data_IF_220401315924
#
_entry.id   IF_220401315924
#
_cell.length_a   1.000
_cell.length_b   1.000
_cell.length_c   1.000
_cell.angle_alpha   90.00
_cell.angle_beta   90.00
_cell.angle_gamma   90.00
#
_symmetry.space_group_name_H-M   'P 1'
#
loop_
_entity.id
_entity.type
_entity.pdbx_description
1 polymer ?
#
# COMPACT_ATOMS: atom_id res chain seq x y z
N UNK A 1 -22.26 -33.22 -3.31
CA UNK A 1 -22.48 -31.63 -2.63
C UNK A 1 -21.35 -31.35 -2.88
N UNK A 2 -21.00 -30.51 -3.50
CA UNK A 2 -19.15 -29.86 -3.92
C UNK A 2 -19.33 -28.80 -2.91
N UNK A 3 -18.95 -28.48 -1.86
CA UNK A 3 -18.74 -27.76 -1.12
C UNK A 3 -17.81 -26.59 -1.65
N UNK A 4 -18.34 -25.29 -1.94
CA UNK A 4 -17.38 -24.19 -2.49
C UNK A 4 -16.35 -23.89 -1.33
N UNK A 5 -15.16 -24.47 -1.29
CA UNK A 5 -14.08 -23.30 -0.28
C UNK A 5 -13.86 -22.10 -0.91
N UNK A 6 -14.80 -20.94 -1.22
CA UNK A 6 -14.40 -19.90 -1.04
C UNK A 6 -13.14 -19.14 -0.38
N UNK A 7 -12.35 -18.86 -0.48
CA UNK A 7 -11.04 -18.21 0.16
C UNK A 7 -11.54 -16.73 0.29
N UNK A 8 -11.11 -16.61 1.82
CA UNK A 8 -11.27 -15.45 2.47
C UNK A 8 -11.01 -14.17 1.47
N UNK A 9 -12.13 -13.84 1.17
CA UNK A 9 -11.82 -12.14 0.40
C UNK A 9 -11.25 -11.41 1.57
N UNK A 10 -10.17 -10.26 0.32
CA UNK A 10 -8.61 -10.08 1.33
C UNK A 10 -9.87 -8.25 1.99
N UNK A 11 -9.67 -8.31 3.21
CA UNK A 11 -11.05 -7.36 3.72
C UNK A 11 -9.72 -6.13 3.55
N UNK A 12 -9.96 -5.15 2.73
CA UNK A 12 -8.99 -3.95 2.61
C UNK A 12 -7.61 -4.11 2.71
N UNK A 13 -6.90 -4.02 2.35
CA UNK A 13 -5.08 -4.50 2.53
C UNK A 13 -4.99 -3.21 3.16
N UNK A 14 -4.43 -3.09 4.23
CA UNK A 14 -4.03 -2.37 4.99
C UNK A 14 -3.43 -0.94 4.54
N UNK A 15 -3.82 0.74 4.57
CA UNK A 15 -3.44 1.68 3.70
C UNK A 15 -1.55 1.31 4.08
N UNK A 16 -0.52 1.25 2.77
CA UNK A 16 0.88 1.59 3.09
C UNK A 16 1.29 2.55 2.39
N UNK A 17 2.72 2.77 3.45
CA UNK A 17 2.93 4.45 3.48
C UNK A 17 3.71 4.00 2.73
N UNK A 18 4.32 5.00 1.92
CA UNK A 18 5.55 5.32 1.06
C UNK A 18 6.06 6.19 1.61
N UNK A 19 7.53 5.68 2.20
CA UNK A 19 8.59 6.41 2.35
C UNK A 19 9.82 7.03 1.36
N UNK A 20 9.63 8.84 1.05
CA UNK A 20 10.69 8.96 -0.01
C UNK A 20 11.31 9.46 0.67
N UNK A 21 12.74 9.34 0.60
CA UNK A 21 13.90 10.37 1.32
C UNK A 21 15.17 10.68 -0.04
N UNK A 22 15.37 12.28 0.14
CA UNK A 22 16.27 12.96 -0.67
C UNK A 22 16.83 13.74 -0.69
N UNK A 23 17.96 13.77 -1.29
CA UNK A 23 19.28 14.27 -0.66
C UNK A 23 19.63 15.28 -1.64
N UNK A 24 19.96 16.51 -1.05
CA UNK A 24 19.48 17.55 -1.51
C UNK A 24 21.11 18.04 -1.54
N UNK A 25 22.04 17.67 -1.24
CA UNK A 25 23.25 18.26 -0.73
C UNK A 25 24.45 17.50 0.50
N UNK A 26 25.26 17.53 0.81
CA UNK A 26 25.78 16.88 1.55
C UNK A 26 25.16 17.34 3.00
N UNK A 27 24.85 16.37 3.69
CA UNK A 27 23.99 17.05 4.98
C UNK A 27 23.03 17.11 4.82
N UNK A 28 21.75 17.59 4.16
CA UNK A 28 20.78 18.38 3.90
C UNK A 28 19.71 17.21 3.09
N UNK A 29 18.94 16.38 4.33
CA UNK A 29 17.70 15.29 3.87
C UNK A 29 16.68 15.66 3.86
N UNK A 30 15.45 15.64 3.09
CA UNK A 30 14.65 15.40 3.23
C UNK A 30 13.91 14.18 3.29
N UNK A 31 13.02 13.79 4.11
CA UNK A 31 11.78 12.88 4.38
C UNK A 31 10.70 13.19 4.38
N UNK A 32 9.60 12.35 3.19
CA UNK A 32 8.63 12.65 2.76
C UNK A 32 7.67 11.28 3.41
N UNK A 33 6.85 11.68 3.84
CA UNK A 33 5.52 10.31 3.81
C UNK A 33 4.50 10.47 2.97
N UNK A 34 3.82 9.46 2.15
CA UNK A 34 2.59 9.49 1.09
C UNK A 34 2.07 8.40 1.74
N UNK A 35 0.88 8.77 2.25
CA UNK A 35 -0.39 6.98 2.08
C UNK A 35 -0.10 6.51 0.80
N UNK A 36 -0.10 5.85 0.58
CA UNK A 36 -0.25 4.73 -0.64
C UNK A 36 -2.00 4.83 -0.79
N UNK A 37 -2.90 5.35 -1.49
CA UNK A 37 -4.27 5.20 -1.36
C UNK A 37 -4.12 3.78 -2.16
N UNK A 38 -4.90 2.83 -1.23
CA UNK A 38 -5.17 1.35 -1.67
C UNK A 38 -5.73 1.35 -2.55
N UNK A 39 -5.22 1.41 -3.62
CA UNK A 39 -6.07 0.64 -5.01
C UNK A 39 -6.03 -0.57 -4.79
N UNK A 40 -7.58 -0.66 -4.67
CA UNK A 40 -8.09 -1.65 -4.66
C UNK A 40 -8.20 -2.08 -6.39
N UNK A 41 -7.44 -3.10 -6.23
CA UNK A 41 -7.86 -3.66 -7.92
C UNK A 41 -8.78 -4.30 -8.47
N UNK A 42 -9.66 -4.69 -7.26
CA UNK A 42 -10.64 -5.47 -7.18
C UNK A 42 -12.53 -4.32 -7.38
N UNK A 43 -12.05 -3.34 -7.93
CA UNK A 43 -13.14 -3.04 -8.95
C UNK A 43 -13.50 -3.17 -9.96
N UNK A 44 -12.90 -4.35 -10.63
CA UNK A 44 -13.82 -5.22 -12.13
C UNK A 44 -13.92 -6.76 -11.84
#
# INVERSE_FOLDING_TARGET
MSENTQAPRPESAPPTTRMRVTFARPGAMTVTFDQAPVENEERR
#
